data_IF_821477475624
#
_entry.id   IF_821477475624
#
_cell.length_a   1.000
_cell.length_b   1.000
_cell.length_c   1.000
_cell.angle_alpha   90.00
_cell.angle_beta   90.00
_cell.angle_gamma   90.00
#
_symmetry.space_group_name_H-M   'P 1'
#
loop_
_entity.id
_entity.type
_entity.pdbx_description
1 polymer ?
#
# COMPACT_ATOMS: atom_id res chain seq x y z
N UNK A 1 -12.77 -15.67 14.97
CA UNK A 1 -13.65 -14.07 15.38
C UNK A 1 -13.01 -13.29 14.43
N UNK A 2 -13.56 -12.02 13.84
CA UNK A 2 -12.70 -10.59 13.56
C UNK A 2 -11.74 -10.25 14.13
N UNK A 3 -10.44 -10.06 13.93
CA UNK A 3 -9.87 -8.66 14.71
C UNK A 3 -10.58 -7.41 14.47
N UNK A 4 -10.91 -7.05 13.57
CA UNK A 4 -11.52 -5.90 13.28
C UNK A 4 -12.91 -6.24 12.37
N UNK A 5 -13.96 -5.04 13.21
CA UNK A 5 -15.26 -5.10 12.29
C UNK A 5 -15.42 -3.67 12.46
N UNK A 6 -15.49 -2.86 11.23
CA UNK A 6 -16.45 -1.64 10.68
C UNK A 6 -17.62 -1.95 10.53
N UNK A 7 -18.33 -1.06 10.59
CA UNK A 7 -20.09 -0.78 10.29
C UNK A 7 -20.10 0.49 9.69
N UNK A 8 -20.45 0.77 8.92
CA UNK A 8 -21.13 2.28 8.12
C UNK A 8 -19.96 3.59 8.70
N UNK A 9 -18.85 3.00 9.02
CA UNK A 9 -17.88 3.87 9.20
C UNK A 9 -17.57 5.33 8.57
N UNK A 10 -17.39 6.41 8.98
CA UNK A 10 -17.12 7.66 8.21
C UNK A 10 -16.65 8.21 9.14
N UNK A 11 -16.00 9.70 8.30
CA UNK A 11 -14.72 10.59 9.14
C UNK A 11 -14.64 11.73 8.38
N UNK A 12 -15.42 12.89 8.87
CA UNK A 12 -15.66 14.20 8.69
C UNK A 12 -14.52 15.48 9.17
N UNK A 13 -13.60 15.65 8.27
CA UNK A 13 -12.66 16.93 9.19
C UNK A 13 -13.88 17.60 8.43
N UNK A 14 -14.16 18.81 9.20
CA UNK A 14 -14.76 19.85 8.50
C UNK A 14 -16.37 19.50 7.74
N UNK A 15 -16.11 19.85 6.61
CA UNK A 15 -16.99 19.76 5.31
C UNK A 15 -16.32 18.92 4.20
N UNK A 16 -14.67 18.16 4.85
CA UNK A 16 -14.11 17.72 3.90
C UNK A 16 -14.56 15.73 4.26
N UNK A 17 -14.46 15.15 3.38
CA UNK A 17 -15.32 13.24 3.75
C UNK A 17 -13.66 12.96 3.90
N UNK A 18 -13.29 12.43 4.59
CA UNK A 18 -12.34 11.21 4.69
C UNK A 18 -12.49 9.65 3.98
N UNK A 19 -13.21 9.26 5.08
CA UNK A 19 -13.68 8.53 5.08
C UNK A 19 -15.08 8.03 5.02
N UNK A 20 -16.25 7.25 4.37
CA UNK A 20 -17.43 7.50 3.90
C UNK A 20 -18.20 6.08 4.06
N UNK A 21 -18.91 5.69 4.90
CA UNK A 21 -19.72 4.80 4.99
C UNK A 21 -18.90 3.10 5.35
N UNK A 22 -17.98 3.13 5.48
CA UNK A 22 -16.89 2.06 5.31
C UNK A 22 -17.42 0.67 5.77
N UNK A 23 -18.19 -0.29 5.50
CA UNK A 23 -18.47 -1.22 6.11
C UNK A 23 -16.96 -2.84 6.31
N UNK A 24 -16.00 -3.31 6.68
CA UNK A 24 -15.31 -3.65 6.82
C UNK A 24 -15.24 -5.08 7.66
N UNK A 25 -14.95 -6.40 7.54
CA UNK A 25 -14.02 -6.45 8.72
C UNK A 25 -12.79 -7.89 8.73
N UNK A 26 -12.05 -7.83 9.25
CA UNK A 26 -10.84 -8.47 9.14
C UNK A 26 -10.23 -9.60 9.71
N UNK A 27 -10.31 -11.05 9.92
CA UNK A 27 -10.30 -12.26 10.86
C UNK A 27 -8.86 -12.28 11.20
N UNK A 28 -7.43 -11.77 10.45
CA UNK A 28 -6.30 -12.00 10.78
C UNK A 28 -5.37 -12.06 9.34
N UNK A 29 -4.37 -12.39 9.28
CA UNK A 29 -2.86 -12.19 8.01
C UNK A 29 -2.61 -11.21 8.10
N UNK A 30 -2.07 -10.99 6.83
CA UNK A 30 -1.49 -9.45 6.15
C UNK A 30 -2.10 -9.16 5.00
N UNK A 31 -2.94 -8.20 5.27
CA UNK A 31 -3.93 -7.33 4.32
C UNK A 31 -3.17 -5.97 3.48
N UNK A 32 -3.38 -5.85 2.56
CA UNK A 32 -3.22 -4.57 1.81
C UNK A 32 -4.41 -3.53 1.68
N UNK A 33 -4.06 -2.50 2.24
CA UNK A 33 -4.99 -1.36 1.81
C UNK A 33 -4.56 -0.30 0.81
N UNK A 34 -5.06 -0.57 -0.18
CA UNK A 34 -4.45 -0.30 -1.93
C UNK A 34 -5.62 0.99 -1.96
N UNK A 35 -4.81 2.36 -2.54
CA UNK A 35 -5.35 3.40 -3.16
C UNK A 35 -4.81 4.46 -3.10
N UNK A 36 -5.03 5.64 -4.13
CA UNK A 36 -4.35 6.25 -4.74
C UNK A 36 -4.14 7.94 -3.45
N UNK A 37 -3.60 8.91 -3.17
CA UNK A 37 -2.98 9.37 -2.41
C UNK A 37 -4.67 10.31 -2.50
N UNK A 38 -4.76 10.52 -1.00
CA UNK A 38 -5.88 10.98 -0.78
C UNK A 38 -6.94 9.93 -0.60
N UNK A 39 -7.22 9.06 -1.06
CA UNK A 39 -8.04 7.95 -1.10
C UNK A 39 -9.13 7.74 0.49
N UNK A 40 -7.80 8.06 1.41
CA UNK A 40 -8.56 7.90 3.10
C UNK A 40 -8.39 6.68 3.81
N UNK A 41 -6.88 6.39 3.42
CA UNK A 41 -6.14 5.05 3.97
C UNK A 41 -5.39 4.99 4.95
N UNK A 42 -5.01 6.53 4.98
CA UNK A 42 -4.18 7.06 6.62
C UNK A 42 -5.33 7.54 7.75
N UNK A 43 -6.65 8.42 7.44
CA UNK A 43 -7.41 8.11 7.80
C UNK A 43 -8.34 6.79 8.77
N UNK A 44 -8.78 5.80 8.13
CA UNK A 44 -8.87 4.98 8.44
C UNK A 44 -8.00 3.99 8.95
N UNK A 45 -6.73 3.98 9.19
CA UNK A 45 -5.59 3.59 9.96
C UNK A 45 -5.49 4.08 11.36
N UNK A 46 -5.43 5.40 10.70
CA UNK A 46 -5.73 6.32 12.45
C UNK A 46 -6.68 5.92 12.68
N UNK A 47 -7.89 5.37 12.53
CA UNK A 47 -9.41 5.40 13.23
C UNK A 47 -9.00 3.79 13.57
N UNK A 48 -8.61 2.76 12.91
CA UNK A 48 -7.85 1.52 13.59
C UNK A 48 -7.15 1.52 14.82
N UNK A 49 -6.25 2.47 14.52
CA UNK A 49 -5.29 2.84 15.68
C UNK A 49 -5.99 3.32 16.92
N UNK A 50 -6.98 3.57 17.24
CA UNK A 50 -7.81 4.70 18.21
C UNK A 50 -7.42 5.98 18.37
N UNK A 51 -6.53 6.73 17.40
CA UNK A 51 -5.73 7.93 17.55
C UNK A 51 -6.76 8.72 16.57
N UNK A 52 -8.13 7.83 15.94
CA UNK A 52 -9.28 9.00 15.56
C UNK A 52 -10.78 8.71 15.93
N UNK A 53 -11.34 9.11 16.39
CA UNK A 53 -12.69 8.94 16.61
C UNK A 53 -13.48 9.21 15.06
N UNK A 54 -14.21 8.19 14.79
CA UNK A 54 -15.01 8.13 13.69
C UNK A 54 -16.16 9.50 14.24
N UNK A 55 -16.59 10.10 13.01
CA UNK A 55 -18.01 11.01 13.45
C UNK A 55 -19.21 10.07 12.93
N UNK A 56 -19.26 9.20 12.61
CA UNK A 56 -20.70 7.84 11.88
C UNK A 56 -19.98 6.61 12.12
N UNK A 57 -21.14 5.79 12.37
CA UNK A 57 -20.42 4.06 12.14
C UNK A 57 -20.04 3.44 13.60
N UNK A 58 -19.90 2.71 13.42
CA UNK A 58 -19.06 2.14 14.52
C UNK A 58 -17.81 1.42 14.29
N UNK A 59 -16.97 0.95 14.79
CA UNK A 59 -15.38 0.42 14.76
C UNK A 59 -15.61 -0.57 16.47
N UNK A 60 -14.64 -1.79 15.92
CA UNK A 60 -14.47 -2.22 17.28
C UNK A 60 -12.82 -3.20 16.24
N UNK A 61 -11.52 -3.26 17.61
CA UNK A 61 -10.64 -4.23 17.12
C UNK A 61 -10.53 -5.26 18.38
N UNK A 62 -10.56 -6.18 18.67
CA UNK A 62 -10.71 -7.36 19.18
C UNK A 62 -11.92 -6.87 20.32
N UNK A 63 -12.76 -6.41 19.35
CA UNK A 63 -14.50 -6.71 20.23
C UNK A 63 -14.50 -5.03 21.16
N UNK A 64 -13.74 -4.52 20.91
CA UNK A 64 -13.53 -3.30 21.88
C UNK A 64 -13.32 -1.83 21.15
N UNK A 65 -13.95 -0.82 21.37
CA UNK A 65 -13.49 0.37 20.56
C UNK A 65 -12.02 1.08 20.90
N UNK A 66 -11.03 1.21 19.74
CA UNK A 66 -9.76 1.35 20.45
C UNK A 66 -9.79 2.56 20.34
N UNK A 67 -10.35 3.58 20.07
CA UNK A 67 -10.64 4.97 20.82
C UNK A 67 -10.76 4.99 22.03
N UNK A 68 -11.58 4.09 22.24
CA UNK A 68 -12.28 4.55 24.06
C UNK A 68 -11.22 3.35 25.00
N UNK A 69 -11.27 2.24 24.36
CA UNK A 69 -10.29 1.45 25.15
C UNK A 69 -8.73 1.24 24.74
N UNK A 70 -8.11 1.40 26.30
CA UNK A 70 -6.53 1.57 26.46
C UNK A 70 -6.29 0.26 26.21
N UNK A 71 -6.61 -0.85 26.48
CA UNK A 71 -6.38 -2.06 26.74
C UNK A 71 -6.12 -2.84 25.31
N UNK A 72 -7.52 -2.14 24.39
CA UNK A 72 -7.31 -2.57 22.72
C UNK A 72 -5.96 -1.81 22.11
N UNK A 73 -5.57 -0.47 22.53
CA UNK A 73 -4.44 0.21 22.33
C UNK A 73 -3.17 -0.35 22.45
N UNK A 74 -3.13 -1.29 23.60
CA UNK A 74 -1.73 -1.66 24.08
C UNK A 74 -1.67 -2.70 23.07
N UNK A 75 -2.32 -3.44 22.41
CA UNK A 75 -2.38 -4.87 21.27
C UNK A 75 -1.85 -4.50 19.87
N UNK A 76 -1.80 -2.96 19.75
CA UNK A 76 -1.62 -2.70 18.69
C UNK A 76 -0.33 -1.90 18.08
N UNK A 77 0.15 -2.07 17.37
CA UNK A 77 1.40 -1.41 16.67
C UNK A 77 1.32 -0.30 15.39
N UNK A 78 1.48 0.64 15.39
CA UNK A 78 1.49 1.87 14.60
C UNK A 78 2.75 2.09 14.44
N UNK A 79 3.04 2.23 12.83
CA UNK A 79 4.18 2.93 11.73
C UNK A 79 3.11 3.86 11.33
N UNK A 80 3.39 5.46 11.37
CA UNK A 80 2.98 6.23 10.60
C UNK A 80 3.44 6.33 9.00
N UNK A 81 3.27 6.87 8.05
CA UNK A 81 3.96 7.69 7.07
C UNK A 81 5.12 8.62 7.47
N UNK A 82 4.50 9.98 7.88
CA UNK A 82 5.42 11.08 8.57
C UNK A 82 6.04 10.86 9.44
N UNK A 83 6.89 11.01 9.81
CA UNK A 83 7.64 11.22 11.17
C UNK A 83 8.42 12.72 11.58
N UNK A 84 8.14 13.33 12.48
CA UNK A 84 8.30 14.77 12.97
C UNK A 84 9.09 14.73 14.31
N UNK A 85 10.80 14.82 14.52
CA UNK A 85 10.87 15.17 15.85
C UNK A 85 11.75 13.67 16.57
N UNK A 86 12.00 12.61 15.60
CA UNK A 86 13.22 11.81 16.39
C UNK A 86 14.93 12.09 16.14
N UNK A 87 14.96 13.11 15.09
CA UNK A 87 16.33 13.17 14.59
C UNK A 87 17.57 12.87 15.48
N UNK A 88 17.27 13.23 16.83
CA UNK A 88 18.17 13.59 17.47
C UNK A 88 18.57 12.53 18.42
N UNK A 89 17.45 11.53 18.24
CA UNK A 89 17.37 10.43 18.97
C UNK A 89 18.29 8.94 18.21
N UNK A 90 19.14 7.96 19.51
CA UNK A 90 19.74 7.19 18.75
C UNK A 90 18.14 6.09 18.41
N UNK A 91 18.28 5.46 17.85
CA UNK A 91 17.14 3.95 17.60
C UNK A 91 17.02 3.48 19.15
N UNK A 92 17.89 2.90 19.43
CA UNK A 92 17.73 2.21 21.06
C UNK A 92 17.17 3.54 22.12
N UNK A 93 17.31 4.65 22.07
CA UNK A 93 16.51 5.74 22.59
C UNK A 93 14.78 5.95 22.45
N UNK A 94 14.63 5.77 21.20
CA UNK A 94 13.45 6.28 20.77
C UNK A 94 12.51 4.85 20.57
N UNK A 95 13.13 3.75 20.63
CA UNK A 95 12.59 2.02 20.54
C UNK A 95 12.37 1.76 21.85
N UNK A 96 13.07 2.35 22.84
CA UNK A 96 13.36 1.74 24.43
C UNK A 96 11.97 3.16 25.05
N UNK A 97 12.63 4.34 24.98
CA UNK A 97 10.99 5.53 24.96
C UNK A 97 9.73 4.90 24.61
N UNK A 98 9.63 4.50 23.12
CA UNK A 98 7.99 3.60 22.79
C UNK A 98 7.13 2.63 23.88
N UNK A 99 8.52 1.74 23.54
CA UNK A 99 8.09 0.76 24.90
C UNK A 99 7.44 0.64 26.22
N UNK A 100 8.34 2.17 26.81
CA UNK A 100 7.29 2.26 27.72
C UNK A 100 6.32 3.43 27.83
N UNK A 101 5.69 3.75 26.85
CA UNK A 101 4.75 4.75 26.70
C UNK A 101 3.71 3.30 26.19
N UNK A 102 3.94 2.09 25.66
CA UNK A 102 3.13 1.55 25.44
C UNK A 102 2.93 0.21 26.62
N UNK A 103 3.58 0.36 27.69
CA UNK A 103 3.45 -0.15 28.65
C UNK A 103 4.64 -1.42 29.23
N UNK A 104 5.65 -1.42 28.33
CA UNK A 104 6.80 -2.51 28.99
C UNK A 104 7.11 -1.72 30.19
N UNK A 105 7.58 -2.24 31.16
CA UNK A 105 8.39 -2.13 32.01
C UNK A 105 9.45 -1.80 32.37
N UNK A 106 10.14 -0.45 32.73
CA UNK A 106 11.49 0.31 32.31
C UNK A 106 12.38 -0.92 32.70
N UNK A 107 12.32 -1.86 33.73
CA UNK A 107 13.45 -2.36 33.85
C UNK A 107 13.57 -4.10 32.52
N UNK A 108 12.55 -3.32 31.94
CA UNK A 108 13.19 -4.50 30.68
C UNK A 108 12.78 -4.12 28.93
N UNK A 109 12.42 -2.48 29.47
CA UNK A 109 12.42 -1.73 28.50
C UNK A 109 13.92 -1.89 27.09
N UNK A 110 14.71 -1.41 27.71
CA UNK A 110 16.02 -1.00 27.12
C UNK A 110 16.10 -3.05 26.90
N UNK A 111 16.19 -4.20 27.02
CA UNK A 111 16.24 -4.94 26.53
C UNK A 111 15.32 -5.34 25.36
N UNK A 112 13.83 -4.51 25.32
CA UNK A 112 12.96 -5.21 24.39
C UNK A 112 13.33 -4.16 23.23
N UNK A 113 13.93 -3.37 23.39
CA UNK A 113 14.39 -2.06 22.58
C UNK A 113 15.77 -2.77 21.55
N UNK A 114 16.70 -3.33 22.39
CA UNK A 114 17.59 -3.66 21.73
C UNK A 114 17.31 -4.91 20.53
N UNK A 115 16.61 -5.76 21.05
CA UNK A 115 16.00 -6.84 20.38
C UNK A 115 14.94 -6.33 18.83
N UNK A 116 14.51 -5.67 19.16
CA UNK A 116 13.52 -4.96 18.26
C UNK A 116 14.32 -4.62 16.85
N UNK A 117 15.57 -3.48 17.47
CA UNK A 117 16.18 -3.24 16.81
C UNK A 117 17.60 -4.27 15.83
N UNK A 118 17.69 -5.24 16.61
CA UNK A 118 18.25 -6.78 15.52
C UNK A 118 17.56 -7.16 15.39
N UNK A 119 16.10 -7.37 15.37
CA UNK A 119 14.84 -8.09 14.48
C UNK A 119 14.80 -7.45 12.61
N UNK A 120 14.86 -5.74 13.44
CA UNK A 120 15.13 -5.09 12.10
C UNK A 120 16.67 -4.98 11.45
N UNK A 121 17.25 -5.78 11.63
CA UNK A 121 18.83 -5.55 11.36
C UNK A 121 19.48 -4.30 11.03
N UNK A 122 19.32 -3.67 12.52
CA UNK A 122 19.78 -2.49 12.65
C UNK A 122 20.94 -2.23 13.67
N UNK A 123 21.49 -3.37 14.10
CA UNK A 123 22.57 -3.70 15.31
C UNK A 123 23.22 -2.41 15.86
N UNK A 124 24.28 -2.37 14.32
CA UNK A 124 25.21 -1.68 13.95
C UNK A 124 24.80 -0.14 13.68
N UNK A 125 23.84 0.39 13.89
CA UNK A 125 23.50 1.86 13.84
C UNK A 125 22.57 2.07 14.90
N UNK A 126 22.47 1.06 15.68
CA UNK A 126 21.86 1.41 17.15
C UNK A 126 22.38 2.51 18.36
N UNK A 127 23.64 2.88 17.87
CA UNK A 127 23.99 4.11 18.59
C UNK A 127 23.88 5.24 17.91
N UNK A 128 23.78 5.45 16.64
CA UNK A 128 23.76 6.32 15.52
C UNK A 128 22.70 7.25 15.77
N UNK A 129 22.38 8.47 15.99
CA UNK A 129 21.71 9.06 15.52
C UNK A 129 20.80 9.13 14.47
N UNK A 130 19.61 9.78 14.66
CA UNK A 130 18.52 8.98 13.30
C UNK A 130 18.53 10.11 12.40
N UNK A 131 18.78 11.28 12.33
CA UNK A 131 19.48 12.55 11.37
C UNK A 131 20.17 11.85 10.25
N UNK A 132 20.88 11.26 10.23
CA UNK A 132 21.52 10.54 9.52
C UNK A 132 21.69 9.37 8.92
N UNK A 133 20.06 8.96 9.34
CA UNK A 133 19.89 7.96 8.44
C UNK A 133 19.62 7.95 6.80
N UNK A 134 19.41 7.01 6.02
CA UNK A 134 18.85 6.79 4.78
C UNK A 134 17.32 6.70 5.26
N UNK A 135 16.40 6.65 4.23
CA UNK A 135 14.93 6.28 4.54
C UNK A 135 14.58 5.05 4.91
N UNK A 136 15.59 4.26 4.19
CA UNK A 136 14.80 3.05 4.26
C UNK A 136 15.34 2.34 6.21
N UNK A 137 16.89 2.65 6.45
CA UNK A 137 17.05 3.11 7.85
C UNK A 137 15.94 3.69 8.72
N UNK A 138 15.55 4.83 8.52
CA UNK A 138 14.19 5.52 9.26
C UNK A 138 13.09 4.43 9.14
N UNK A 139 12.89 3.93 8.43
CA UNK A 139 11.49 2.77 7.98
C UNK A 139 11.24 1.75 8.95
N UNK A 140 13.13 1.22 8.81
CA UNK A 140 13.00 -0.18 9.85
C UNK A 140 13.31 0.26 11.03
N UNK A 141 13.70 1.58 11.67
CA UNK A 141 13.66 1.73 13.28
C UNK A 141 12.29 2.13 13.57
N UNK A 142 11.05 2.82 12.52
CA UNK A 142 9.91 2.85 12.60
C UNK A 142 8.71 1.45 12.92
N UNK A 143 9.30 0.05 12.53
CA UNK A 143 8.79 -0.97 12.11
C UNK A 143 8.60 -1.49 13.58
N UNK A 144 10.45 -0.90 14.37
CA UNK A 144 11.16 -1.00 15.37
C UNK A 144 9.98 -0.57 16.78
N UNK A 145 9.75 0.66 16.57
CA UNK A 145 8.85 1.00 17.71
C UNK A 145 7.61 0.54 17.55
N UNK A 146 7.11 0.19 16.25
CA UNK A 146 5.89 -0.01 16.51
C UNK A 146 5.73 -1.86 16.65
N UNK A 147 6.69 -2.61 17.14
CA UNK A 147 6.60 -3.85 17.50
C UNK A 147 7.04 -4.14 18.99
N UNK A 148 7.90 -3.36 19.39
CA UNK A 148 8.66 -3.51 20.81
C UNK A 148 8.11 -3.58 22.09
N UNK A 149 6.83 -3.65 21.66
CA UNK A 149 5.75 -3.98 22.66
C UNK A 149 4.78 -5.33 22.24
N UNK A 150 5.74 -5.76 21.40
CA UNK A 150 5.20 -7.43 20.80
C UNK A 150 3.54 -7.13 20.67
N UNK A 151 3.00 -6.19 19.50
CA UNK A 151 1.23 -6.48 19.67
C UNK A 151 0.63 -7.24 18.96
N UNK A 152 -0.37 -7.35 18.92
CA UNK A 152 -1.36 -8.78 18.06
C UNK A 152 -1.79 -8.09 16.43
N UNK A 153 -2.25 -6.54 16.28
CA UNK A 153 -2.48 -6.29 15.39
C UNK A 153 -1.38 -4.73 15.01
N UNK A 154 -0.98 -4.81 14.03
CA UNK A 154 0.03 -3.87 13.37
C UNK A 154 -0.61 -3.06 12.13
N UNK A 155 -0.33 -1.97 12.49
CA UNK A 155 -0.93 -0.90 10.97
C UNK A 155 0.49 -0.23 10.79
N UNK A 156 0.84 -0.40 9.37
CA UNK A 156 1.42 0.56 8.80
C UNK A 156 1.16 1.24 7.62
N UNK A 157 1.86 2.61 7.83
CA UNK A 157 0.57 2.87 6.58
C UNK A 157 2.20 3.79 5.84
N UNK A 158 2.10 3.30 4.37
CA UNK A 158 2.86 3.81 3.04
C UNK A 158 4.22 3.14 3.61
N UNK A 159 4.70 1.78 4.18
CA UNK A 159 6.41 1.66 5.00
C UNK A 159 7.17 1.33 3.69
N UNK A 160 6.71 1.36 2.30
CA UNK A 160 7.68 1.22 1.40
C UNK A 160 8.06 2.19 0.51
N UNK A 161 6.87 3.43 0.67
CA UNK A 161 7.07 4.94 -0.04
C UNK A 161 8.44 5.51 0.14
N UNK A 162 9.17 5.71 -1.26
CA UNK A 162 10.55 6.32 -1.31
C UNK A 162 11.75 5.40 -0.56
N UNK A 163 11.20 4.21 -0.41
CA UNK A 163 12.79 3.31 0.04
C UNK A 163 13.30 2.94 -1.03
N UNK A 164 14.84 2.52 -0.73
CA UNK A 164 15.94 2.11 -2.10
C UNK A 164 15.12 0.78 -2.38
N UNK A 165 15.72 -0.01 -3.55
CA UNK A 165 15.12 -1.19 -3.98
C UNK A 165 15.71 -2.68 -2.81
N UNK A 166 16.74 -2.21 -2.23
CA UNK A 166 17.77 -3.14 -1.63
C UNK A 166 16.71 -2.75 -0.14
N UNK A 167 16.88 -1.90 0.18
CA UNK A 167 16.08 -1.83 1.75
C UNK A 167 14.48 -2.00 1.87
N UNK A 168 14.02 -2.19 0.54
CA UNK A 168 12.88 -2.44 0.45
C UNK A 168 12.53 -4.14 0.59
N UNK A 169 13.19 -4.64 -0.32
CA UNK A 169 13.46 -6.36 -0.36
C UNK A 169 13.64 -6.61 1.41
N UNK A 170 14.04 -5.97 1.99
CA UNK A 170 14.66 -6.21 3.60
C UNK A 170 13.57 -6.13 4.72
N UNK A 171 13.05 -4.56 4.29
CA UNK A 171 11.57 -4.29 4.64
C UNK A 171 10.06 -5.40 4.73
N UNK A 172 9.92 -5.64 3.09
CA UNK A 172 9.31 -6.94 2.93
C UNK A 172 9.43 -7.79 3.53
N UNK A 173 10.30 -9.06 3.51
CA UNK A 173 11.14 -9.91 4.46
C UNK A 173 10.65 -9.69 5.93
N UNK A 174 10.95 -8.57 6.91
CA UNK A 174 10.67 -7.99 8.11
C UNK A 174 8.96 -8.16 8.58
N UNK A 175 8.49 -7.69 7.16
CA UNK A 175 6.75 -7.86 7.47
C UNK A 175 6.38 -9.16 7.61
N UNK A 176 6.78 -9.94 6.45
CA UNK A 176 6.30 -11.27 6.12
C UNK A 176 6.88 -11.75 7.44
N UNK A 177 7.34 -12.04 7.71
CA UNK A 177 8.39 -12.57 9.03
C UNK A 177 7.73 -12.23 11.05
N UNK A 178 6.81 -11.16 10.86
CA UNK A 178 6.12 -10.76 11.41
C UNK A 178 4.32 -11.42 11.47
N UNK A 179 4.31 -11.54 10.27
CA UNK A 179 3.00 -12.27 9.88
C UNK A 179 3.13 -13.36 9.94
N UNK A 180 3.92 -14.53 9.60
CA UNK A 180 4.20 -15.75 10.33
C UNK A 180 4.22 -15.92 11.84
N UNK A 181 4.30 -15.09 12.74
CA UNK A 181 4.12 -15.11 14.02
C UNK A 181 3.08 -15.38 14.60
N UNK A 182 2.10 -15.17 13.56
CA UNK A 182 0.26 -15.14 13.70
C UNK A 182 0.01 -13.61 14.25
N UNK A 183 0.61 -12.49 13.69
CA UNK A 183 0.46 -11.41 13.93
C UNK A 183 -0.62 -10.98 12.60
N UNK A 184 -1.59 -9.83 13.15
CA UNK A 184 -2.33 -9.10 11.86
C UNK A 184 -1.75 -8.18 11.67
N UNK A 185 -1.76 -7.74 10.32
CA UNK A 185 -0.87 -6.69 9.99
C UNK A 185 -1.83 -5.85 8.70
N UNK A 186 -2.15 -4.84 8.58
CA UNK A 186 -3.06 -4.07 7.51
C UNK A 186 -1.46 -3.22 7.37
N UNK A 187 -1.42 -2.69 5.94
CA UNK A 187 -0.44 -2.09 5.21
C UNK A 187 -1.10 -1.18 4.36
N UNK A 188 -0.85 0.05 4.22
CA UNK A 188 -1.30 0.76 3.14
C UNK A 188 -0.46 0.62 2.12
N UNK A 189 -0.34 1.00 1.31
CA UNK A 189 0.28 1.01 -0.24
C UNK A 189 -0.85 2.54 -1.19
N UNK A 190 -0.29 2.95 -2.35
CA UNK A 190 -0.82 3.52 -3.35
C UNK A 190 -0.04 2.72 -4.74
N UNK A 191 0.92 1.44 -4.61
CA UNK A 191 1.47 0.84 -5.22
C UNK A 191 1.21 -0.31 -5.12
N UNK A 192 0.26 -1.07 -6.39
CA UNK A 192 -0.20 -2.78 -6.04
C UNK A 192 1.15 -3.64 -5.94
N UNK A 193 2.08 -3.72 -6.87
CA UNK A 193 3.12 -4.69 -6.62
C UNK A 193 4.12 -4.32 -5.40
N UNK A 194 3.98 -3.62 -4.69
CA UNK A 194 4.21 -3.59 -3.02
C UNK A 194 3.43 -4.51 -2.47
N UNK A 195 2.21 -4.53 -2.29
CA UNK A 195 1.53 -4.69 -1.57
C UNK A 195 1.42 -6.51 -2.16
N UNK A 196 1.30 -6.79 -3.72
CA UNK A 196 1.67 -8.13 -4.43
C UNK A 196 2.61 -8.71 -3.59
N UNK A 197 4.07 -8.05 -3.32
CA UNK A 197 4.86 -8.86 -2.62
C UNK A 197 4.87 -9.42 -1.00
N UNK A 198 4.01 -8.82 -0.23
CA UNK A 198 3.77 -8.59 1.36
C UNK A 198 2.37 -10.12 1.47
N UNK A 199 1.27 -10.02 0.27
CA UNK A 199 0.17 -10.80 0.16
C UNK A 199 -0.82 -10.62 -0.33
N UNK A 200 -1.49 -11.63 -1.32
CA UNK A 200 -2.95 -11.81 -1.70
C UNK A 200 -3.80 -11.12 -1.33
N UNK A 201 -4.20 -10.73 -0.54
CA UNK A 201 -5.43 -10.12 0.25
C UNK A 201 -5.22 -8.79 0.35
N UNK A 202 -6.49 -8.00 -0.14
CA UNK A 202 -6.46 -6.66 -0.23
C UNK A 202 -7.49 -5.90 0.09
N UNK A 203 -7.68 -4.89 0.50
CA UNK A 203 -8.79 -4.10 0.97
C UNK A 203 -8.55 -2.55 -0.57
N UNK A 204 -9.04 -2.61 -1.32
CA UNK A 204 -9.43 -0.96 -2.11
C UNK A 204 -10.29 -0.11 -1.96
N UNK A 205 -9.70 1.10 -1.68
CA UNK A 205 -10.22 2.02 -1.16
C UNK A 205 -9.98 3.32 -1.88
N UNK A 206 -11.29 3.96 -2.56
CA UNK A 206 -11.25 5.32 -3.17
C UNK A 206 -12.58 6.22 -2.57
N UNK A 207 -11.82 7.61 -2.68
CA UNK A 207 -12.68 8.61 -2.19
C UNK A 207 -13.51 8.38 -1.18
N UNK A 208 -13.15 7.80 -0.19
CA UNK A 208 -12.99 7.38 1.29
C UNK A 208 -14.26 6.14 1.37
N UNK A 209 -14.32 5.34 0.23
CA UNK A 209 -15.31 4.13 0.05
C UNK A 209 -14.41 3.11 -0.17
N UNK A 210 -14.84 2.07 0.33
CA UNK A 210 -14.02 0.29 0.02
C UNK A 210 -14.47 0.20 -1.28
N UNK A 211 -14.06 0.28 -2.79
CA UNK A 211 -14.55 -0.11 -3.70
C UNK A 211 -14.71 -1.78 -3.76
N UNK A 212 -13.91 -2.70 -3.12
CA UNK A 212 -13.25 -4.16 -3.98
C UNK A 212 -12.67 -4.51 -2.13
N UNK A 213 -12.77 -5.85 -1.85
CA UNK A 213 -11.72 -6.27 -0.96
C UNK A 213 -12.20 -8.30 -1.29
N UNK A 214 -10.47 -8.67 -1.16
CA UNK A 214 -10.61 -9.67 -1.20
C UNK A 214 -9.05 -10.29 -2.28
N UNK A 215 -8.98 -11.23 -2.85
CA UNK A 215 -7.51 -11.82 -3.59
C UNK A 215 -7.17 -10.81 -4.95
N UNK A 216 -6.43 -10.71 -4.92
CA UNK A 216 -5.85 -9.11 -5.44
C UNK A 216 -5.46 -10.31 -7.33
N UNK A 217 -5.87 -11.42 -7.22
CA UNK A 217 -6.01 -11.98 -8.63
C UNK A 217 -6.94 -11.94 -9.20
N UNK A 218 -8.26 -12.10 -8.17
CA UNK A 218 -9.46 -11.69 -8.86
C UNK A 218 -10.49 -9.98 -9.32
N UNK A 219 -9.55 -9.17 -8.44
CA UNK A 219 -9.60 -7.94 -8.38
C UNK A 219 -8.45 -7.44 -9.95
N UNK A 220 -7.52 -8.58 -9.96
CA UNK A 220 -6.96 -8.13 -11.48
C UNK A 220 -7.71 -8.48 -12.75
N UNK A 221 -8.49 -9.84 -12.44
CA UNK A 221 -9.22 -10.52 -13.79
C UNK A 221 -10.52 -9.69 -13.84
N UNK A 222 -10.90 -8.71 -13.07
CA UNK A 222 -12.42 -7.79 -13.22
C UNK A 222 -11.23 -6.61 -14.05
N UNK A 223 -10.23 -6.23 -13.96
CA UNK A 223 -9.52 -5.35 -14.78
C UNK A 223 -8.87 -5.81 -15.81
N UNK A 224 -8.16 -6.64 -16.38
CA UNK A 224 -7.98 -7.09 -17.49
C UNK A 224 -9.54 -7.85 -18.30
N UNK A 225 -11.39 -7.52 -17.99
CA UNK A 225 -12.06 -7.70 -18.61
C UNK A 225 -12.22 -6.63 -19.51
N UNK A 226 -10.83 -5.55 -19.33
CA UNK A 226 -11.17 -4.33 -19.98
C UNK A 226 -9.89 -4.14 -21.00
N UNK A 227 -9.81 -3.69 -22.16
CA UNK A 227 -8.73 -3.67 -23.16
C UNK A 227 -7.45 -2.49 -22.58
N UNK A 228 -6.56 -3.24 -22.60
CA UNK A 228 -5.24 -2.52 -22.12
C UNK A 228 -4.72 -1.47 -22.76
N UNK A 229 -4.95 -0.25 -22.68
CA UNK A 229 -4.39 1.10 -23.45
C UNK A 229 -2.64 0.94 -23.13
N UNK A 230 -2.10 1.02 -24.44
CA UNK A 230 -0.70 1.15 -24.54
C UNK A 230 -0.63 2.21 -25.74
N UNK A 231 -0.14 3.34 -25.09
CA UNK A 231 0.57 4.80 -25.38
C UNK A 231 2.06 4.45 -26.24
N UNK A 232 2.25 4.65 -27.36
CA UNK A 232 3.40 4.39 -28.18
C UNK A 232 3.85 6.21 -28.67
N UNK A 233 4.19 6.83 -28.03
CA UNK A 233 5.42 7.70 -28.92
C UNK A 233 6.53 7.55 -29.68
N UNK A 234 6.33 7.88 -31.07
CA UNK A 234 7.16 7.65 -32.13
C UNK A 234 7.66 8.11 -33.36
N UNK A 235 8.50 8.07 -34.32
CA UNK A 235 8.87 8.76 -35.14
C UNK A 235 7.67 8.54 -36.32
N UNK A 236 7.44 7.35 -36.56
CA UNK A 236 6.06 6.51 -37.36
C UNK A 236 4.84 6.02 -36.63
N UNK A 237 4.36 6.55 -36.25
CA UNK A 237 2.67 5.96 -35.34
C UNK A 237 2.41 5.16 -36.33
N UNK A 238 2.24 5.29 -37.72
CA UNK A 238 0.93 4.76 -38.84
C UNK A 238 2.10 3.12 -39.17
N UNK A 239 3.17 2.87 -38.89
CA UNK A 239 4.04 2.10 -39.05
C UNK A 239 3.44 0.29 -38.03
N UNK A 240 3.35 0.89 -36.53
CA UNK A 240 2.91 0.24 -35.62
C UNK A 240 1.40 0.28 -35.80
N UNK A 241 0.73 1.23 -35.94
CA UNK A 241 -0.86 1.16 -36.52
C UNK A 241 -0.82 -0.24 -37.30
N UNK A 242 -0.21 -0.18 -38.48
CA UNK A 242 -0.10 -1.06 -39.74
C UNK A 242 0.15 -2.19 -39.20
N UNK A 243 0.87 -2.73 -38.43
CA UNK A 243 1.57 -3.81 -37.84
C UNK A 243 0.58 -4.66 -36.69
N UNK A 244 -0.01 -3.64 -36.27
CA UNK A 244 -0.96 -4.46 -34.77
C UNK A 244 -2.46 -4.46 -35.21
N UNK A 245 -2.78 -3.72 -36.53
CA UNK A 245 -4.46 -3.17 -37.05
C UNK A 245 -4.67 -5.15 -36.97
N UNK A 246 -4.44 -5.81 -37.69
CA UNK A 246 -4.83 -7.02 -38.12
C UNK A 246 -4.57 -8.63 -36.90
N UNK A 247 -4.31 -7.91 -35.65
CA UNK A 247 -4.15 -8.68 -34.96
C UNK A 247 -5.35 -8.81 -33.64
N UNK A 248 -5.42 -10.22 -33.86
CA UNK A 248 -7.19 -10.44 -32.99
C UNK A 248 -6.95 -9.63 -31.06
N UNK A 249 -6.27 -9.83 -31.13
CA UNK A 249 -6.09 -9.15 -29.54
C UNK A 249 -5.98 -7.99 -29.27
N UNK A 250 -5.92 -7.14 -30.54
CA UNK A 250 -6.19 -5.74 -30.38
C UNK A 250 -7.23 -5.04 -30.58
N UNK A 251 -7.95 -4.81 -29.63
CA UNK A 251 -9.74 -4.03 -29.64
C UNK A 251 -9.90 -2.66 -30.66
N UNK A 252 -8.99 -2.01 -30.55
CA UNK A 252 -9.02 -0.32 -30.59
C UNK A 252 -7.51 0.27 -31.35
N UNK A 253 -7.23 0.97 -32.22
CA UNK A 253 -6.33 1.68 -32.24
C UNK A 253 -6.33 3.05 -32.74
N UNK A 254 -5.87 4.14 -32.03
CA UNK A 254 -6.70 5.36 -32.08
C UNK A 254 -5.05 6.57 -32.07
N UNK A 255 -5.78 7.69 -32.56
CA UNK A 255 -4.00 8.55 -32.90
C UNK A 255 -4.34 9.79 -31.85
N UNK A 256 -3.38 9.90 -30.79
CA UNK A 256 -3.82 11.19 -30.15
C UNK A 256 -2.63 12.21 -30.23
N UNK A 257 -2.40 13.07 -30.04
CA UNK A 257 -1.34 14.66 -30.20
C UNK A 257 0.27 13.30 -30.84
N UNK A 258 0.09 12.75 -32.28
CA UNK A 258 1.02 12.20 -32.92
C UNK A 258 1.73 10.79 -32.43
N UNK A 259 1.51 10.37 -31.34
CA UNK A 259 1.47 8.90 -30.71
C UNK A 259 0.43 8.06 -31.16
N UNK A 260 0.49 6.69 -30.79
CA UNK A 260 -0.81 5.64 -31.31
C UNK A 260 -0.93 5.24 -29.96
N UNK A 261 -2.39 5.47 -29.68
CA UNK A 261 -2.87 4.47 -28.36
C UNK A 261 -3.54 3.62 -28.72
N UNK A 262 -2.65 2.21 -28.69
CA UNK A 262 -3.48 0.88 -28.80
C UNK A 262 -4.13 0.17 -27.84
N UNK A 263 -5.34 -0.06 -27.86
CA UNK A 263 -6.50 -1.16 -26.56
C UNK A 263 -6.05 -2.34 -26.97
N UNK A 264 -5.48 -3.08 -26.35
CA UNK A 264 -5.19 -4.74 -26.51
C UNK A 264 -6.06 -5.56 -25.40
N UNK A 265 -6.25 -6.95 -25.27
CA UNK A 265 -6.53 -7.66 -24.69
C UNK A 265 -5.80 -8.69 -23.90
N UNK A 266 -4.48 -8.50 -24.67
CA UNK A 266 -3.04 -9.16 -24.40
C UNK A 266 -1.72 -8.61 -24.76
N UNK A 267 -1.54 -7.42 -23.31
CA UNK A 267 -0.57 -6.42 -23.68
C UNK A 267 0.68 -7.29 -23.78
N UNK A 268 0.51 -8.67 -23.32
CA UNK A 268 2.54 -8.73 -23.25
C UNK A 268 2.43 -9.04 -24.80
N UNK A 269 1.86 -9.76 -25.56
CA UNK A 269 1.63 -9.88 -26.93
C UNK A 269 1.92 -8.83 -27.78
N UNK A 270 1.09 -7.22 -27.33
CA UNK A 270 1.50 -6.12 -28.06
C UNK A 270 2.55 -5.67 -27.73
N UNK A 271 3.09 -5.71 -26.62
CA UNK A 271 4.49 -5.45 -26.29
C UNK A 271 5.79 -5.68 -27.17
N UNK A 272 5.83 -7.50 -27.80
CA UNK A 272 6.44 -7.98 -28.53
C UNK A 272 6.19 -7.25 -29.85
N UNK A 273 4.87 -7.36 -29.93
CA UNK A 273 4.92 -7.15 -31.22
C UNK A 273 5.07 -5.43 -31.99
N UNK A 274 5.36 -5.49 -31.14
CA UNK A 274 5.60 -3.49 -31.14
C UNK A 274 7.52 -3.64 -30.59
N UNK A 275 8.00 -4.45 -30.29
CA UNK A 275 9.31 -4.69 -30.13
C UNK A 275 9.88 -5.14 -31.65
N UNK A 276 9.29 -6.42 -32.38
CA UNK A 276 9.70 -6.88 -33.24
C UNK A 276 9.31 -5.73 -34.36
N UNK A 277 8.84 -5.01 -34.32
CA UNK A 277 8.46 -3.89 -35.28
C UNK A 277 10.13 -2.83 -34.95
N UNK A 278 10.01 -2.36 -34.21
CA UNK A 278 11.43 -1.66 -33.65
C UNK A 278 13.00 -2.41 -34.10
N UNK A 279 12.96 -3.75 -33.90
CA UNK A 279 13.95 -4.29 -34.03
C UNK A 279 14.05 -4.45 -35.91
N UNK A 280 13.10 -4.81 -36.58
CA UNK A 280 13.18 -4.30 -37.92
C UNK A 280 14.01 -2.82 -38.41
N UNK A 281 14.12 -2.16 -37.35
CA UNK A 281 14.44 -0.93 -37.89
C UNK A 281 14.33 -0.16 -38.64
N UNK A 282 12.60 -0.05 -38.69
CA UNK A 282 11.69 0.80 -39.61
C UNK A 282 11.42 1.64 -38.34
N UNK A 283 11.37 1.92 -37.08
CA UNK A 283 10.48 2.98 -36.49
C UNK A 283 11.24 3.04 -35.02
N UNK A 284 11.37 4.23 -34.69
CA UNK A 284 11.99 4.55 -33.41
C UNK A 284 10.97 5.37 -32.18
N UNK A 285 11.55 4.21 -31.17
CA UNK A 285 10.02 4.68 -30.05
C UNK A 285 11.14 5.69 -29.39
N UNK A 286 9.90 6.81 -28.89
CA UNK A 286 10.26 8.26 -27.69
C UNK A 286 10.12 7.95 -26.37
N UNK A 287 8.65 7.40 -26.69
CA UNK A 287 7.65 6.67 -25.37
C UNK A 287 6.91 5.80 -25.10
N UNK A 288 7.01 4.42 -24.61
CA UNK A 288 6.26 3.63 -24.44
C UNK A 288 5.40 4.04 -22.94
N UNK A 289 3.81 3.89 -23.00
CA UNK A 289 3.60 3.89 -21.52
C UNK A 289 2.00 2.96 -21.66
N UNK A 290 1.79 2.75 -20.23
CA UNK A 290 0.43 2.17 -20.53
C UNK A 290 0.20 2.75 -19.38
N UNK A 291 -0.76 3.69 -19.93
CA UNK A 291 -2.06 4.74 -18.92
C UNK A 291 -2.32 3.98 -17.93
N UNK A 292 -3.19 2.82 -18.23
CA UNK A 292 -4.18 1.65 -17.47
C UNK A 292 -3.27 0.93 -16.43
N UNK A 293 -2.21 0.92 -16.51
CA UNK A 293 -1.05 0.28 -15.75
C UNK A 293 -0.98 0.75 -14.32
N UNK A 294 -1.47 1.60 -13.60
CA UNK A 294 -1.53 2.36 -12.72
C UNK A 294 -2.74 2.39 -11.93
N UNK A 295 -2.88 2.34 -10.61
CA UNK A 295 -4.02 2.44 -9.90
C UNK A 295 -5.27 3.20 -10.07
N UNK A 296 -4.82 4.53 -10.56
CA UNK A 296 -6.23 5.50 -10.95
C UNK A 296 -7.21 4.73 -11.64
N UNK A 297 -6.80 4.09 -13.20
CA UNK A 297 -7.29 2.99 -14.23
C UNK A 297 -7.97 1.87 -13.63
N UNK A 298 -7.75 1.54 -13.07
CA UNK A 298 -8.09 0.57 -11.68
C UNK A 298 -10.02 1.28 -11.14
N UNK A 299 -9.06 2.06 -10.77
CA UNK A 299 -10.02 3.13 -9.86
C UNK A 299 -11.42 3.37 -11.23
N UNK A 300 -11.16 4.05 -12.13
CA UNK A 300 -12.01 4.24 -12.70
C UNK A 300 -12.77 3.12 -14.11
N UNK A 301 -12.11 2.17 -13.93
CA UNK A 301 -12.80 0.69 -14.72
C UNK A 301 -13.95 0.36 -13.10
N UNK A 302 -13.21 0.28 -11.90
CA UNK A 302 -14.36 0.16 -11.09
C UNK A 302 -15.09 0.75 -10.58
N UNK A 303 -14.98 2.05 -10.91
CA UNK A 303 -16.02 3.19 -10.50
C UNK A 303 -17.02 3.35 -12.05
N UNK A 304 -16.58 3.19 -13.17
CA UNK A 304 -17.74 3.17 -14.31
C UNK A 304 -18.73 1.54 -14.26
N UNK A 305 -18.37 0.71 -14.11
CA UNK A 305 -19.05 -0.58 -13.27
C UNK A 305 -20.31 -0.52 -12.52
N UNK A 306 -19.97 0.64 -11.78
CA UNK A 306 -21.11 1.07 -10.41
C UNK A 306 -22.02 2.36 -11.34
N UNK A 307 -21.88 2.92 -12.67
CA UNK A 307 -22.66 3.71 -12.68
C UNK A 307 -23.39 3.40 -13.81
N UNK A 308 -23.67 1.28 -14.50
CA UNK A 308 -23.95 0.98 -14.98
C UNK A 308 -25.03 -0.13 -14.68
N UNK A 309 -25.10 -0.23 -13.42
CA UNK A 309 -26.37 -0.50 -12.10
C UNK A 309 -27.11 0.39 -11.73
#
# INVERSE_FOLDING_TARGET
>A
MSVVVADKLSKWYGHVLGVSDVSWSLKGGIVGLLGPNGAGKSTLIKMLAGLLRPSRGSLTVFGANPYEDIGVRRRIGYAPEHEKAWDELTPVELVRSMAELAGVPRSRSAAAAEAAIADMGMTDASKRRVRGFSKGMRQRTKLATATVHDPDFILLDEPLTGVDPKARIEIVEQIKRLGETGKTIVISSHVLYEIEALTSEIVVIYRGQVLAEGNVYEIRRLIDRHPHRIRVDCDKPREIAAALAHEEHVARIAFERGAVLVETRDPDRCYEQIGDVVLAGNVSIHTLTSPDNNLGAVFEYLTDDRGRR
#
